data_IF_832920646496
#
_entry.id   IF_832920646496
#
_cell.length_a   1.000
_cell.length_b   1.000
_cell.length_c   1.000
_cell.angle_alpha   90.00
_cell.angle_beta   90.00
_cell.angle_gamma   90.00
#
_symmetry.space_group_name_H-M   'P 1'
#
loop_
_entity.id
_entity.type
_entity.pdbx_description
1 polymer ?
#
# COMPACT_ATOMS: atom_id res chain seq x y z
N UNK A 1 -2.79 4.86 -11.52
CA UNK A 1 -1.65 4.09 -10.57
C UNK A 1 -0.55 5.86 -9.69
N UNK A 2 -1.12 5.28 -8.59
CA UNK A 2 -0.45 7.14 -8.18
C UNK A 2 1.09 6.60 -7.42
N UNK A 3 1.76 8.05 -6.71
CA UNK A 3 3.35 7.06 -5.96
C UNK A 3 3.11 6.36 -4.82
N UNK A 4 2.02 6.64 -3.88
CA UNK A 4 1.80 5.94 -2.84
C UNK A 4 1.03 4.35 -3.49
N UNK A 5 0.73 4.02 -4.53
CA UNK A 5 0.18 2.57 -5.52
C UNK A 5 1.71 1.90 -5.59
N UNK A 6 2.84 2.53 -6.27
CA UNK A 6 3.77 2.11 -6.66
C UNK A 6 4.28 1.55 -5.13
N UNK A 7 4.32 2.45 -3.96
CA UNK A 7 5.24 2.03 -2.96
C UNK A 7 4.87 0.90 -2.22
N UNK A 8 2.91 0.86 -1.77
CA UNK A 8 2.31 -0.38 -1.64
C UNK A 8 3.06 -1.25 -1.82
N UNK A 9 2.58 -1.57 -3.58
CA UNK A 9 2.69 -2.51 -4.43
C UNK A 9 4.65 -2.77 -4.09
N UNK A 10 5.52 -2.42 -4.64
CA UNK A 10 6.99 -2.53 -3.82
C UNK A 10 7.42 -2.91 -2.84
N UNK A 11 6.68 -2.31 -1.60
CA UNK A 11 6.77 -2.98 -0.13
C UNK A 11 6.08 -4.45 -0.39
N UNK A 12 5.25 -4.31 -0.74
CA UNK A 12 4.28 -5.67 -1.08
C UNK A 12 4.93 -7.00 -1.74
N UNK A 13 5.82 -6.82 -2.60
CA UNK A 13 6.70 -7.38 -3.71
C UNK A 13 7.55 -7.66 -2.72
N UNK A 14 8.59 -7.05 -2.15
CA UNK A 14 9.41 -7.26 -0.95
C UNK A 14 8.97 -7.72 -0.25
N UNK A 15 8.64 -8.30 0.56
CA UNK A 15 7.83 -8.91 1.93
C UNK A 15 6.00 -8.44 2.21
N UNK A 16 5.54 -9.42 1.22
CA UNK A 16 4.25 -9.54 1.08
C UNK A 16 3.42 -9.75 2.89
N UNK A 17 4.73 -9.61 4.21
CA UNK A 17 4.19 -10.02 5.43
C UNK A 17 4.21 -8.67 6.19
N UNK A 18 4.75 -7.53 5.05
CA UNK A 18 4.28 -5.81 5.85
C UNK A 18 2.71 -5.65 6.11
N UNK A 19 2.88 -5.14 7.53
CA UNK A 19 1.88 -4.67 7.75
C UNK A 19 1.53 -3.50 6.96
N UNK A 20 0.52 -3.23 6.26
CA UNK A 20 -0.36 -1.74 6.22
C UNK A 20 0.00 -0.85 6.88
N UNK A 21 -0.08 -1.20 8.07
CA UNK A 21 0.83 0.08 9.08
C UNK A 21 1.97 0.28 8.68
N UNK A 22 2.73 -0.31 8.96
CA UNK A 22 4.51 0.01 8.67
C UNK A 22 4.35 0.58 7.44
N UNK A 23 3.48 0.50 6.25
CA UNK A 23 3.81 1.04 4.78
C UNK A 23 3.11 2.15 4.98
N UNK A 24 1.99 2.86 5.55
CA UNK A 24 1.50 3.77 6.03
C UNK A 24 2.14 4.69 6.52
N UNK A 25 3.25 3.90 7.48
CA UNK A 25 4.20 5.06 8.55
C UNK A 25 5.00 5.68 7.45
N UNK A 26 5.71 4.86 6.47
CA UNK A 26 6.38 5.34 6.13
C UNK A 26 6.49 6.25 4.83
N UNK A 27 5.04 6.22 4.52
CA UNK A 27 4.53 6.84 3.64
C UNK A 27 3.43 8.06 4.02
N UNK A 28 4.18 8.50 4.94
CA UNK A 28 3.16 9.42 5.86
C UNK A 28 1.71 9.22 5.50
N UNK A 29 0.91 8.48 5.37
CA UNK A 29 0.29 8.32 5.22
C UNK A 29 -1.03 7.70 6.41
N UNK A 30 -2.44 7.61 6.29
CA UNK A 30 -3.21 6.86 7.46
C UNK A 30 -3.16 5.49 6.57
N UNK A 31 -3.22 4.61 7.62
CA UNK A 31 -3.33 3.44 7.40
C UNK A 31 -4.33 2.29 6.31
N UNK A 32 -5.51 3.83 7.00
CA UNK A 32 -7.13 3.68 5.91
C UNK A 32 -6.87 3.69 4.51
N UNK A 33 -6.34 5.08 4.38
CA UNK A 33 -5.66 5.29 2.87
C UNK A 33 -5.01 4.07 1.91
N UNK A 34 -3.57 3.48 2.85
CA UNK A 34 -3.24 2.52 2.22
C UNK A 34 -3.57 1.44 2.02
N UNK A 35 -4.70 0.93 2.58
CA UNK A 35 -5.92 -0.39 2.70
C UNK A 35 -6.85 0.01 1.40
N UNK A 36 -7.24 1.14 1.30
CA UNK A 36 -8.00 1.63 0.60
C UNK A 36 -7.51 1.93 -1.34
N UNK A 37 -6.65 2.46 -1.02
CA UNK A 37 -5.59 2.06 -1.95
C UNK A 37 -5.36 1.14 -2.97
N UNK A 38 -4.73 -0.30 -1.65
CA UNK A 38 -4.45 -1.52 -2.43
C UNK A 38 -5.82 -2.29 -2.54
N UNK A 39 -7.00 -2.17 -2.07
CA UNK A 39 -8.56 -2.48 -2.22
C UNK A 39 -8.71 -2.17 -4.18
N UNK A 40 -8.76 -0.88 -4.48
CA UNK A 40 -8.84 -0.33 -5.48
C UNK A 40 -8.19 -0.64 -6.33
N UNK A 41 -6.33 -1.01 -6.33
CA UNK A 41 -5.34 -2.03 -6.69
C UNK A 41 -6.19 -3.28 -7.51
N UNK A 42 -6.43 -3.92 -6.37
CA UNK A 42 -7.17 -5.33 -6.27
C UNK A 42 -8.26 -5.18 -7.65
N UNK A 43 -9.41 -4.72 -6.90
CA UNK A 43 -10.52 -4.59 -8.09
C UNK A 43 -10.27 -4.08 -9.21
N UNK A 44 -9.32 -3.25 -9.53
CA UNK A 44 -8.69 -2.61 -10.74
C UNK A 44 -8.14 -3.72 -12.01
N UNK A 45 -7.65 -4.98 -11.58
CA UNK A 45 -6.60 -5.59 -11.79
C UNK A 45 -7.27 -7.38 -12.39
#
# INVERSE_FOLDING_TARGET
MDELDKLILDQLTEDARKSFRSIAIKAGKATDTVINHFNKLVEDG
#
